data_IF_693391939528
#
_entry.id   IF_693391939528
#
_cell.length_a   1.000
_cell.length_b   1.000
_cell.length_c   1.000
_cell.angle_alpha   90.00
_cell.angle_beta   90.00
_cell.angle_gamma   90.00
#
_symmetry.space_group_name_H-M   'P 1'
#
loop_
_entity.id
_entity.type
_entity.pdbx_description
1 polymer ?
#
# COMPACT_ATOMS: atom_id res chain seq x y z
N UNK A 1 -24.76 11.80 -2.17
CA UNK A 1 -23.19 11.30 -1.27
C UNK A 1 -22.02 11.83 -2.02
N UNK A 2 -21.41 12.86 -2.08
CA UNK A 2 -20.27 13.17 -3.64
C UNK A 2 -19.38 11.97 -2.87
N UNK A 3 -19.22 11.29 -3.97
CA UNK A 3 -17.97 10.33 -4.57
C UNK A 3 -16.86 11.43 -4.28
N UNK A 4 -16.34 12.15 -3.70
CA UNK A 4 -14.33 12.18 -3.78
C UNK A 4 -13.88 11.17 -4.32
N UNK A 5 -13.11 11.52 -5.66
CA UNK A 5 -12.38 10.47 -6.08
C UNK A 5 -11.20 10.17 -4.76
N UNK A 6 -11.27 8.74 -5.04
CA UNK A 6 -10.28 8.40 -3.76
C UNK A 6 -8.89 8.67 -3.92
N UNK A 7 -7.85 9.41 -3.45
CA UNK A 7 -6.41 9.79 -4.18
C UNK A 7 -5.81 8.78 -4.24
N UNK A 8 -5.99 7.57 -4.93
CA UNK A 8 -5.37 6.50 -4.73
C UNK A 8 -5.24 6.53 -6.11
N UNK A 9 -3.95 5.68 -5.95
CA UNK A 9 -2.66 5.51 -7.10
C UNK A 9 -2.91 3.84 -7.11
N UNK A 10 -3.60 3.71 -8.59
CA UNK A 10 -2.98 2.23 -9.19
C UNK A 10 -1.80 1.77 -9.36
N UNK A 11 -1.51 0.92 -9.36
CA UNK A 11 0.15 0.66 -9.19
C UNK A 11 0.33 -0.14 -10.77
N UNK A 12 1.43 0.35 -11.43
CA UNK A 12 1.53 -0.27 -13.07
C UNK A 12 1.80 -1.96 -13.02
N UNK A 13 2.84 -2.41 -11.50
CA UNK A 13 3.32 -3.44 -11.41
C UNK A 13 2.64 -3.75 -10.35
N UNK A 14 1.43 -4.22 -10.55
CA UNK A 14 0.86 -5.23 -9.13
C UNK A 14 1.30 -6.36 -8.71
N UNK A 15 2.50 -7.22 -9.28
CA UNK A 15 3.22 -7.94 -9.29
C UNK A 15 4.36 -7.86 -8.27
N UNK A 16 4.78 -6.68 -8.41
CA UNK A 16 5.98 -6.36 -7.63
C UNK A 16 5.45 -5.97 -5.87
N UNK A 17 3.99 -6.26 -5.82
CA UNK A 17 3.66 -5.86 -4.18
C UNK A 17 4.23 -7.29 -3.44
N UNK A 18 4.53 -7.44 -2.22
CA UNK A 18 4.69 -8.37 -1.25
C UNK A 18 4.50 -8.10 -0.31
N UNK A 19 3.04 -9.57 -0.68
CA UNK A 19 2.23 -9.47 1.26
C UNK A 19 2.99 -10.38 1.86
N UNK A 20 3.84 -9.86 2.86
CA UNK A 20 4.31 -10.64 4.06
C UNK A 20 3.82 -10.58 5.17
N UNK A 21 3.03 -11.92 5.68
CA UNK A 21 2.08 -12.46 6.37
C UNK A 21 3.42 -12.68 7.67
N UNK A 22 3.43 -12.13 8.74
CA UNK A 22 3.97 -12.93 9.89
C UNK A 22 2.99 -13.92 10.38
N UNK A 23 2.96 -14.76 10.55
CA UNK A 23 1.99 -16.16 10.96
C UNK A 23 2.03 -15.96 12.43
N UNK A 24 0.51 -15.58 12.97
CA UNK A 24 0.02 -15.72 14.02
C UNK A 24 -1.56 -15.09 14.52
N UNK A 25 -2.29 -15.70 13.64
CA UNK A 25 -3.66 -15.92 13.82
C UNK A 25 -4.14 -16.83 12.79
N UNK A 26 -5.61 -17.96 13.12
CA UNK A 26 -5.76 -18.73 12.49
C UNK A 26 -6.74 -19.13 11.79
N UNK A 27 -6.25 -19.50 10.24
CA UNK A 27 -7.14 -19.60 8.56
C UNK A 27 -7.10 -18.56 8.18
N UNK A 28 -5.89 -18.57 7.20
CA UNK A 28 -5.98 -18.31 5.65
C UNK A 28 -5.24 -19.01 5.12
N UNK A 29 -6.07 -19.90 3.93
CA UNK A 29 -4.98 -20.85 3.39
C UNK A 29 -4.45 -20.09 1.97
N UNK A 30 -3.06 -19.63 2.45
CA UNK A 30 -2.04 -19.00 1.45
C UNK A 30 -2.00 -19.90 0.00
N UNK A 31 -3.05 -18.94 -1.00
CA UNK A 31 -2.65 -19.94 -2.17
C UNK A 31 -1.46 -20.34 -3.03
N UNK A 32 -1.67 -20.93 -4.04
CA UNK A 32 -0.05 -21.66 -4.57
C UNK A 32 0.88 -20.42 -4.05
N UNK A 33 2.17 -20.56 -3.81
CA UNK A 33 3.35 -20.06 -3.82
C UNK A 33 3.83 -19.19 -4.82
N UNK A 34 3.08 -18.43 -6.03
CA UNK A 34 2.85 -17.78 -6.80
C UNK A 34 1.74 -16.59 -7.16
N UNK A 35 1.23 -16.51 -6.07
CA UNK A 35 -0.19 -15.87 -6.18
C UNK A 35 0.07 -14.25 -5.77
N UNK A 36 1.19 -13.41 -7.05
CA UNK A 36 1.21 -12.19 -7.61
C UNK A 36 -0.13 -11.44 -7.54
N UNK A 37 -0.73 -9.92 -6.51
CA UNK A 37 -1.29 -9.52 -6.81
C UNK A 37 -1.81 -8.63 -8.81
N UNK A 38 -2.99 -9.31 -9.19
CA UNK A 38 -2.97 -9.21 -10.23
C UNK A 38 -3.88 -7.54 -10.18
N UNK A 39 -4.26 -6.98 -8.93
CA UNK A 39 -4.52 -5.74 -8.90
C UNK A 39 -3.54 -5.10 -7.57
N UNK A 40 -3.28 -3.88 -7.56
CA UNK A 40 -2.95 -3.40 -6.37
C UNK A 40 -3.17 -1.87 -6.54
N UNK A 41 -3.46 -1.11 -5.64
CA UNK A 41 -3.88 0.17 -5.35
C UNK A 41 -3.03 0.72 -4.19
N UNK A 42 -2.73 1.91 -4.02
CA UNK A 42 -2.46 2.92 -2.96
C UNK A 42 -2.94 4.00 -2.63
N UNK A 43 -3.75 4.51 -1.35
CA UNK A 43 -4.38 5.58 -1.40
C UNK A 43 -3.61 6.54 0.19
N UNK A 44 -3.83 7.83 -0.04
CA UNK A 44 -3.51 8.49 1.00
C UNK A 44 -4.76 9.66 1.44
N UNK A 45 -4.86 9.40 2.52
CA UNK A 45 -6.15 10.34 2.78
C UNK A 45 -5.60 11.39 4.13
N UNK A 46 -6.58 12.02 4.14
CA UNK A 46 -6.90 12.79 5.74
C UNK A 46 -7.82 11.76 6.26
N UNK A 47 -7.35 11.40 7.37
CA UNK A 47 -7.95 10.49 8.14
C UNK A 47 -8.27 11.93 9.67
N UNK A 48 -9.13 11.41 10.42
CA UNK A 48 -9.57 12.35 11.46
C UNK A 48 -8.95 12.57 12.89
N UNK A 49 -8.86 13.35 13.21
CA UNK A 49 -8.02 14.07 14.46
C UNK A 49 -6.51 14.13 13.67
N UNK A 50 -6.38 14.93 12.86
CA UNK A 50 -4.82 15.31 12.43
C UNK A 50 -3.69 14.10 12.09
N UNK A 51 -4.46 13.27 11.24
CA UNK A 51 -4.21 12.13 10.78
C UNK A 51 -3.99 11.92 9.60
N UNK A 52 -2.80 11.27 8.85
CA UNK A 52 -2.72 10.42 7.20
C UNK A 52 -3.53 8.79 8.00
N UNK A 53 -4.02 8.54 7.01
CA UNK A 53 -4.22 7.22 6.11
C UNK A 53 -3.54 7.22 5.23
N UNK A 54 -2.64 6.16 5.12
CA UNK A 54 -2.18 5.34 4.29
C UNK A 54 -2.64 3.95 4.19
N UNK A 55 -3.04 3.66 3.13
CA UNK A 55 -3.72 2.37 2.40
C UNK A 55 -3.28 1.22 1.43
N UNK A 56 -2.68 0.51 1.62
CA UNK A 56 -2.20 -0.40 0.43
C UNK A 56 -2.98 -1.94 0.62
N UNK A 57 -3.49 -1.63 -0.55
CA UNK A 57 -5.00 -2.91 -1.13
C UNK A 57 -3.72 -3.86 -2.31
N UNK A 58 -3.96 -4.81 -1.91
CA UNK A 58 -3.55 -5.98 -3.42
C UNK A 58 -4.42 -6.72 -3.36
N UNK A 59 -5.08 -7.47 -4.58
CA UNK A 59 -5.99 -8.25 -4.53
C UNK A 59 -4.91 -9.49 -5.49
N UNK A 60 -5.33 -10.74 -5.44
CA UNK A 60 -4.72 -11.79 -6.31
C UNK A 60 -5.91 -12.59 -6.58
N UNK A 61 -6.24 -12.24 -7.82
CA UNK A 61 -7.62 -12.51 -8.59
C UNK A 61 -8.54 -13.29 -7.00
N UNK A 62 -9.24 -14.71 -6.91
CA UNK A 62 -10.24 -15.09 -6.02
C UNK A 62 -8.89 -15.40 -4.78
N UNK A 63 -7.63 -15.46 -4.94
CA UNK A 63 -7.40 -16.61 -4.33
C UNK A 63 -6.92 -15.67 -2.92
N UNK A 64 -6.87 -14.42 -2.72
CA UNK A 64 -6.42 -13.62 -1.67
C UNK A 64 -6.40 -12.16 -2.32
N UNK A 65 -6.54 -11.61 -0.73
CA UNK A 65 -6.57 -9.87 -0.79
C UNK A 65 -5.46 -9.65 0.47
N UNK A 66 -4.46 -8.88 0.03
CA UNK A 66 -3.58 -8.65 1.42
C UNK A 66 -4.27 -6.89 1.25
N UNK A 67 -4.58 -6.59 2.48
CA UNK A 67 -4.96 -4.57 3.25
C UNK A 67 -4.13 -4.90 4.10
N UNK A 68 -3.72 -3.38 4.05
CA UNK A 68 -3.08 -2.32 5.11
C UNK A 68 -3.44 -0.91 5.23
N UNK A 69 -3.81 -0.87 6.38
CA UNK A 69 -4.39 0.62 6.63
C UNK A 69 -3.23 0.86 7.90
N UNK A 70 -2.53 2.38 7.45
CA UNK A 70 -1.45 2.77 8.70
C UNK A 70 -1.73 3.86 8.85
N UNK A 71 -2.09 4.54 10.27
CA UNK A 71 -3.12 5.62 10.34
C UNK A 71 -1.18 6.31 11.04
N UNK A 72 -1.24 7.51 10.01
CA UNK A 72 0.92 8.57 10.35
C UNK A 72 0.18 9.63 10.89
N UNK A 73 0.75 9.87 12.55
CA UNK A 73 1.19 11.33 12.66
C UNK A 73 1.26 12.53 11.59
N UNK A 74 0.95 13.38 11.53
CA UNK A 74 1.31 14.70 10.60
C UNK A 74 2.97 14.46 10.32
N UNK A 75 3.73 13.64 11.39
CA UNK A 75 5.37 13.91 11.58
C UNK A 75 5.82 12.52 10.73
N UNK A 76 5.04 11.83 11.50
CA UNK A 76 5.32 10.55 10.56
C UNK A 76 5.38 10.65 8.85
N UNK A 77 4.02 11.26 8.67
CA UNK A 77 3.50 11.31 7.55
C UNK A 77 4.90 12.10 6.30
N UNK A 78 5.26 12.91 6.99
CA UNK A 78 6.57 13.84 6.48
C UNK A 78 7.80 13.31 5.86
N UNK A 79 8.04 12.24 7.11
CA UNK A 79 9.00 11.65 7.05
C UNK A 79 8.86 10.35 6.20
N UNK A 80 8.06 10.36 6.00
CA UNK A 80 7.71 8.89 4.86
C UNK A 80 8.11 9.65 3.51
N UNK A 81 7.44 11.02 3.30
CA UNK A 81 7.69 11.80 1.75
C UNK A 81 8.57 12.23 1.50
N UNK A 82 9.36 12.41 2.74
CA UNK A 82 11.02 13.06 2.70
C UNK A 82 11.81 11.39 2.31
N UNK A 83 11.64 10.58 2.84
CA UNK A 83 12.25 9.10 2.40
C UNK A 83 11.91 8.81 0.79
N UNK A 84 10.71 8.78 0.56
CA UNK A 84 9.87 8.32 -0.91
C UNK A 84 10.60 9.38 -2.04
N UNK A 85 10.95 10.63 -1.50
CA UNK A 85 11.51 11.92 -2.40
C UNK A 85 13.16 11.29 -2.49
N UNK A 86 14.19 11.07 -1.53
CA UNK A 86 15.18 10.93 -1.54
C UNK A 86 15.60 9.48 -1.99
N UNK A 87 14.87 8.91 -1.75
CA UNK A 87 14.77 6.82 -2.57
C UNK A 87 15.10 7.24 -4.09
N UNK A 88 13.45 8.34 -4.71
CA UNK A 88 13.51 8.71 -6.30
C UNK A 88 14.40 9.11 -6.49
N UNK A 89 15.23 10.24 -5.88
CA UNK A 89 15.53 10.97 -6.67
C UNK A 89 17.15 10.21 -6.77
N UNK A 90 17.54 9.67 -6.29
CA UNK A 90 18.32 8.31 -6.17
C UNK A 90 18.85 7.43 -7.19
N UNK A 91 17.67 6.97 -7.34
CA UNK A 91 17.32 6.22 -8.49
C UNK A 91 17.14 7.04 -9.86
N UNK A 92 16.84 8.56 -9.88
CA UNK A 92 17.12 9.61 -10.95
C UNK A 92 18.78 9.48 -11.71
N UNK A 93 19.19 9.91 -10.49
CA UNK A 93 20.80 10.33 -10.44
C UNK A 93 21.76 9.39 -11.39
N UNK A 94 21.16 7.94 -11.49
CA UNK A 94 22.26 6.76 -12.11
C UNK A 94 21.66 6.41 -13.30
N UNK A 95 21.03 7.85 -14.41
CA UNK A 95 21.08 7.64 -15.63
C UNK A 95 21.43 8.53 -16.33
#
# INVERSE_FOLDING_TARGET
>A
MSDEPADSIDLEHPDYVSIGVTRGEYDLEIGRPRDYPDRADVSVQASERDRVLFTVDAMAGDHGTGHADVELTLEEARQVRDRLDEVADGLGDER
#
